data_IF_469140585721
#
_entry.id   IF_469140585721
#
_cell.length_a   1.000
_cell.length_b   1.000
_cell.length_c   1.000
_cell.angle_alpha   90.00
_cell.angle_beta   90.00
_cell.angle_gamma   90.00
#
_symmetry.space_group_name_H-M   'P 1'
#
loop_
_entity.id
_entity.type
_entity.pdbx_description
1 polymer ?
#
# COMPACT_ATOMS: atom_id res chain seq x y z
N UNK A 1 -25.10 27.98 -24.99
CA UNK A 1 -24.04 27.22 -24.36
C UNK A 1 -24.59 25.69 -24.23
N UNK A 2 -23.75 24.78 -25.51
CA UNK A 2 -23.86 23.50 -25.70
C UNK A 2 -23.58 23.33 -24.15
N UNK A 3 -24.01 22.03 -23.58
CA UNK A 3 -24.18 20.82 -22.96
C UNK A 3 -22.47 19.72 -23.46
N UNK A 4 -21.43 19.76 -22.67
CA UNK A 4 -20.27 18.84 -23.52
C UNK A 4 -20.42 17.70 -22.86
N UNK A 5 -20.29 16.64 -24.25
CA UNK A 5 -20.65 14.81 -23.36
C UNK A 5 -19.30 14.26 -22.52
N UNK A 6 -19.75 14.00 -21.55
CA UNK A 6 -18.73 13.37 -20.76
C UNK A 6 -18.14 12.33 -20.93
N UNK A 7 -17.13 12.22 -21.07
CA UNK A 7 -16.23 11.15 -21.77
C UNK A 7 -16.76 9.86 -20.80
N UNK A 8 -16.98 8.77 -21.79
CA UNK A 8 -17.19 7.20 -21.62
C UNK A 8 -16.06 6.86 -21.19
N UNK A 9 -15.94 6.58 -19.69
CA UNK A 9 -14.91 5.88 -19.13
C UNK A 9 -14.58 4.49 -19.82
N UNK A 10 -13.37 4.72 -20.51
CA UNK A 10 -12.79 3.03 -21.39
C UNK A 10 -12.26 2.93 -20.12
N UNK A 11 -13.23 1.24 -20.29
CA UNK A 11 -12.74 0.03 -19.53
C UNK A 11 -11.16 -0.31 -19.82
N UNK A 12 -10.50 0.30 -19.29
CA UNK A 12 -9.05 -0.26 -19.45
C UNK A 12 -8.96 -1.23 -18.51
N UNK A 13 -8.25 -2.09 -19.53
CA UNK A 13 -8.38 -3.68 -18.80
C UNK A 13 -7.49 -3.91 -17.23
N UNK A 14 -8.77 -3.68 -16.29
CA UNK A 14 -8.44 -3.55 -14.65
C UNK A 14 -7.58 -5.00 -13.90
N UNK A 15 -6.87 -4.82 -13.71
CA UNK A 15 -5.76 -6.00 -13.22
C UNK A 15 -6.33 -6.52 -11.93
N UNK A 16 -6.93 -7.71 -11.64
CA UNK A 16 -6.60 -7.63 -10.73
C UNK A 16 -5.66 -8.89 -9.74
N UNK A 17 -5.48 -9.02 -8.26
CA UNK A 17 -4.86 -10.31 -7.52
C UNK A 17 -5.95 -11.34 -7.37
N UNK A 18 -5.16 -12.62 -8.21
CA UNK A 18 -5.93 -14.06 -7.81
C UNK A 18 -5.57 -14.50 -6.38
N UNK A 19 -6.54 -14.96 -5.69
CA UNK A 19 -6.20 -15.34 -4.41
C UNK A 19 -5.58 -16.98 -4.71
N UNK A 20 -6.91 -17.70 -4.93
CA UNK A 20 -6.61 -19.26 -5.44
C UNK A 20 -7.18 -19.46 -6.91
N UNK A 21 -6.92 -20.73 -7.38
CA UNK A 21 -7.89 -21.36 -8.25
C UNK A 21 -8.10 -22.87 -7.76
N UNK A 22 -9.43 -22.96 -7.63
CA UNK A 22 -10.45 -23.54 -6.67
C UNK A 22 -10.68 -24.95 -8.23
N UNK A 23 -10.89 -24.30 -9.63
CA UNK A 23 -11.75 -25.40 -10.42
C UNK A 23 -10.92 -25.18 -11.61
N UNK A 24 -11.32 -26.28 -12.63
CA UNK A 24 -11.06 -25.95 -13.58
C UNK A 24 -12.00 -26.45 -14.83
N UNK A 25 -12.89 -26.27 -15.75
CA UNK A 25 -13.61 -27.26 -16.67
C UNK A 25 -12.95 -26.47 -18.27
N UNK A 26 -13.70 -27.55 -18.84
CA UNK A 26 -13.67 -27.23 -20.64
C UNK A 26 -15.05 -26.84 -21.12
N UNK A 27 -14.69 -25.57 -21.79
CA UNK A 27 -15.63 -24.15 -22.51
C UNK A 27 -15.74 -25.56 -23.62
N UNK A 28 -17.30 -24.62 -24.18
CA UNK A 28 -17.88 -25.58 -25.35
C UNK A 28 -16.55 -25.71 -27.03
N UNK A 29 -15.69 -24.66 -26.68
CA UNK A 29 -14.62 -24.61 -27.86
C UNK A 29 -13.28 -25.60 -27.60
N UNK A 30 -13.67 -26.33 -26.58
CA UNK A 30 -12.24 -26.92 -25.84
C UNK A 30 -11.46 -25.96 -25.06
N UNK A 31 -11.66 -25.29 -24.76
CA UNK A 31 -10.54 -24.79 -24.44
C UNK A 31 -10.57 -24.71 -22.67
N UNK A 32 -9.67 -24.33 -21.71
CA UNK A 32 -9.63 -24.43 -20.78
C UNK A 32 -10.20 -23.22 -19.98
N UNK A 33 -11.11 -23.08 -18.99
CA UNK A 33 -11.75 -21.72 -18.16
C UNK A 33 -11.07 -22.33 -16.50
N UNK A 34 -10.76 -21.11 -15.68
CA UNK A 34 -10.52 -21.76 -14.73
C UNK A 34 -11.78 -20.98 -13.57
N UNK A 35 -12.30 -21.74 -12.62
CA UNK A 35 -12.84 -20.60 -11.48
C UNK A 35 -11.69 -20.26 -10.55
N UNK A 36 -11.61 -18.61 -10.16
CA UNK A 36 -10.85 -17.70 -9.32
C UNK A 36 -11.31 -17.23 -8.40
N UNK A 37 -10.97 -17.39 -7.60
CA UNK A 37 -11.26 -16.52 -6.23
C UNK A 37 -10.20 -15.43 -5.93
N UNK A 38 -10.84 -14.22 -6.09
CA UNK A 38 -10.32 -13.00 -6.41
C UNK A 38 -9.91 -12.60 -4.70
N UNK A 39 -8.88 -11.67 -4.77
CA UNK A 39 -8.28 -11.27 -3.53
C UNK A 39 -8.85 -10.12 -3.08
N UNK A 40 -8.87 -10.68 -1.68
CA UNK A 40 -9.48 -9.28 -0.70
C UNK A 40 -11.57 -9.18 -1.20
N UNK A 41 -12.00 -10.24 -2.28
CA UNK A 41 -13.40 -10.40 -2.19
C UNK A 41 -14.14 -11.43 -2.08
N UNK A 42 -15.33 -11.16 -1.54
CA UNK A 42 -16.03 -12.51 -1.50
C UNK A 42 -16.24 -13.47 -1.95
N UNK A 43 -16.44 -15.25 -1.54
CA UNK A 43 -16.93 -15.85 -2.96
C UNK A 43 -17.80 -15.51 -3.41
N UNK A 44 -18.81 -14.48 -3.42
CA UNK A 44 -19.64 -14.44 -4.25
C UNK A 44 -19.17 -13.56 -6.13
N UNK A 45 -18.40 -12.80 -5.67
CA UNK A 45 -17.18 -12.46 -6.85
C UNK A 45 -16.46 -13.25 -7.58
N UNK A 46 -16.48 -14.56 -7.12
CA UNK A 46 -16.27 -15.82 -7.72
C UNK A 46 -16.83 -16.15 -9.04
N UNK A 47 -15.48 -16.25 -9.96
CA UNK A 47 -15.80 -16.20 -11.53
C UNK A 47 -14.88 -16.83 -12.41
N UNK A 48 -15.53 -17.45 -13.36
CA UNK A 48 -14.92 -18.41 -14.76
C UNK A 48 -14.27 -17.37 -15.57
N UNK A 49 -12.77 -17.42 -15.70
CA UNK A 49 -12.32 -16.75 -16.28
C UNK A 49 -11.34 -17.93 -17.28
N UNK A 50 -10.90 -17.34 -18.62
CA UNK A 50 -10.70 -18.02 -19.74
C UNK A 50 -9.15 -17.94 -19.44
N UNK A 51 -8.34 -18.94 -19.94
CA UNK A 51 -6.95 -19.12 -19.82
C UNK A 51 -5.81 -17.85 -19.86
N UNK A 52 -6.31 -17.52 -21.00
CA UNK A 52 -5.71 -15.95 -21.04
C UNK A 52 -5.64 -14.89 -20.12
N UNK A 53 -6.74 -14.93 -18.75
CA UNK A 53 -7.06 -13.89 -18.01
C UNK A 53 -6.16 -14.46 -16.75
N UNK A 54 -5.48 -15.88 -16.97
CA UNK A 54 -4.59 -16.35 -15.62
C UNK A 54 -3.33 -16.90 -16.06
N UNK A 55 -3.24 -16.14 -17.46
CA UNK A 55 -1.99 -16.64 -18.22
C UNK A 55 -0.69 -16.17 -16.98
N UNK A 56 -0.99 -15.31 -16.39
CA UNK A 56 0.15 -14.43 -15.59
C UNK A 56 0.44 -15.21 -14.34
N UNK A 57 -0.28 -16.34 -14.47
CA UNK A 57 0.00 -16.79 -12.35
C UNK A 57 0.75 -18.42 -12.79
N UNK A 58 2.02 -18.34 -13.48
CA UNK A 58 2.40 -19.53 -13.95
C UNK A 58 2.46 -20.56 -12.89
N UNK A 59 3.21 -19.52 -11.31
CA UNK A 59 2.87 -20.45 -10.09
C UNK A 59 1.84 -21.18 -9.73
N UNK A 60 0.86 -20.42 -9.91
CA UNK A 60 -0.59 -20.82 -8.98
C UNK A 60 -1.11 -22.33 -9.98
N UNK A 61 -0.99 -21.78 -11.29
CA UNK A 61 -1.63 -22.71 -13.19
C UNK A 61 -0.87 -23.98 -12.54
N UNK A 62 1.15 -23.74 -12.15
CA UNK A 62 1.65 -25.43 -12.07
C UNK A 62 1.19 -26.02 -10.88
N UNK A 63 0.91 -25.30 -10.04
CA UNK A 63 0.77 -26.01 -8.25
C UNK A 63 -0.78 -26.86 -9.03
N UNK A 64 -1.89 -26.18 -9.39
CA UNK A 64 -3.04 -26.23 -9.61
C UNK A 64 -2.99 -27.71 -10.60
N UNK A 65 -2.11 -27.53 -11.39
CA UNK A 65 -2.00 -28.89 -12.58
C UNK A 65 -1.53 -30.02 -11.88
N UNK A 66 -0.38 -29.56 -11.04
CA UNK A 66 0.25 -30.99 -10.19
C UNK A 66 -0.59 -31.57 -9.75
N UNK A 67 -1.55 -30.93 -8.50
CA UNK A 67 -2.72 -30.87 -7.93
C UNK A 67 -3.90 -32.28 -8.31
N UNK A 68 -4.47 -31.31 -9.17
CA UNK A 68 -5.35 -32.43 -10.21
C UNK A 68 -5.54 -33.34 -10.99
N UNK A 69 -4.01 -33.19 -11.98
CA UNK A 69 -3.24 -34.62 -12.49
C UNK A 69 -3.43 -33.28 -14.23
N UNK A 70 -2.22 -33.85 -14.92
CA UNK A 70 -2.16 -33.29 -16.09
C UNK A 70 -2.90 -33.74 -17.29
N UNK A 71 -3.41 -32.41 -18.20
CA UNK A 71 -4.14 -32.87 -19.79
C UNK A 71 -3.46 -34.01 -20.30
N UNK A 72 -4.30 -35.15 -20.23
CA UNK A 72 -4.02 -36.07 -21.07
C UNK A 72 -4.65 -35.82 -23.06
N UNK A 73 -5.51 -34.61 -22.95
CA UNK A 73 -5.83 -33.77 -24.29
C UNK A 73 -7.35 -34.81 -24.23
N UNK A 74 -7.61 -35.69 -23.71
CA UNK A 74 -8.86 -36.08 -24.15
C UNK A 74 -10.36 -35.97 -23.63
N UNK A 75 -10.24 -34.83 -22.90
CA UNK A 75 -11.39 -34.42 -22.45
C UNK A 75 -12.73 -33.85 -23.51
N UNK A 76 -13.40 -33.96 -22.87
CA UNK A 76 -14.82 -33.43 -23.40
C UNK A 76 -15.30 -32.17 -23.11
N UNK A 77 -16.27 -31.26 -23.48
CA UNK A 77 -16.77 -30.44 -23.24
C UNK A 77 -17.74 -30.49 -21.71
N UNK A 78 -17.63 -29.59 -21.02
CA UNK A 78 -18.15 -30.04 -19.53
C UNK A 78 -17.39 -30.73 -18.83
N UNK A 79 -16.44 -30.81 -18.92
CA UNK A 79 -15.24 -31.92 -18.34
C UNK A 79 -14.96 -30.85 -16.90
N UNK A 80 -15.02 -31.17 -16.01
CA UNK A 80 -14.87 -30.25 -14.64
C UNK A 80 -13.83 -30.84 -13.59
N UNK A 81 -12.55 -30.02 -13.35
CA UNK A 81 -11.89 -30.65 -12.35
C UNK A 81 -11.91 -29.69 -10.99
N UNK A 82 -12.29 -30.29 -9.86
CA UNK A 82 -11.84 -29.65 -8.75
C UNK A 82 -10.43 -29.79 -7.81
N UNK A 83 -10.18 -28.61 -7.13
CA UNK A 83 -9.06 -28.84 -6.34
C UNK A 83 -9.16 -29.17 -5.08
N UNK A 84 -8.82 -30.17 -4.27
CA UNK A 84 -8.87 -30.57 -3.43
C UNK A 84 -8.86 -29.47 -2.01
N UNK A 85 -9.84 -29.45 -1.15
CA UNK A 85 -9.88 -28.31 0.39
C UNK A 85 -8.63 -28.09 0.45
N UNK A 86 -7.32 -29.31 0.96
CA UNK A 86 -6.72 -29.07 1.98
C UNK A 86 -5.24 -28.35 0.93
N UNK A 87 -5.33 -28.38 -0.63
CA UNK A 87 -4.85 -27.67 -1.32
C UNK A 87 -4.88 -26.32 -1.30
N UNK A 88 -6.28 -26.03 -1.49
CA UNK A 88 -7.09 -24.93 -1.61
C UNK A 88 -6.81 -23.97 -0.51
N UNK A 89 -6.52 -24.74 0.51
CA UNK A 89 -5.95 -24.27 2.11
C UNK A 89 -4.72 -23.78 2.25
N UNK A 90 -3.93 -24.34 1.83
CA UNK A 90 -2.23 -24.58 1.83
C UNK A 90 -2.33 -23.11 0.61
N UNK A 91 -2.66 -22.80 -0.41
CA UNK A 91 -2.30 -21.91 -1.61
C UNK A 91 -2.60 -20.97 -1.03
N UNK A 92 -4.00 -20.48 -0.09
CA UNK A 92 -4.71 -19.33 0.62
C UNK A 92 -3.56 -19.35 1.50
N UNK A 93 -2.70 -20.10 2.26
CA UNK A 93 -2.26 -19.58 3.52
C UNK A 93 -0.81 -18.95 2.46
N UNK A 94 -0.40 -20.07 1.31
CA UNK A 94 0.58 -19.20 0.97
C UNK A 94 0.52 -17.75 0.35
N UNK A 95 -0.79 -17.51 -0.35
CA UNK A 95 -1.06 -16.21 -1.07
C UNK A 95 -0.97 -15.17 0.26
N UNK A 96 -1.32 -15.65 1.22
CA UNK A 96 -1.03 -14.54 2.64
C UNK A 96 -0.23 -14.05 3.34
N UNK A 97 0.74 -15.44 3.35
CA UNK A 97 1.91 -15.00 3.54
C UNK A 97 2.83 -14.29 2.87
N UNK A 98 2.61 -14.63 1.25
CA UNK A 98 3.58 -13.78 0.15
C UNK A 98 2.74 -11.97 0.71
N UNK A 99 1.67 -11.60 0.75
CA UNK A 99 1.09 -9.92 1.03
C UNK A 99 1.78 -9.82 1.86
N UNK A 100 1.82 -10.30 3.08
CA UNK A 100 1.92 -9.80 4.37
C UNK A 100 3.70 -9.74 4.19
N UNK A 101 4.85 -10.50 3.73
CA UNK A 101 5.33 -10.12 3.50
C UNK A 101 6.27 -8.60 2.62
N UNK A 102 5.11 -8.55 1.89
CA UNK A 102 5.39 -7.70 0.60
C UNK A 102 5.16 -6.33 1.39
N UNK A 103 4.01 -6.32 1.84
CA UNK A 103 3.30 -5.27 2.71
C UNK A 103 4.13 -5.01 3.54
N UNK A 104 5.08 -5.63 4.60
CA UNK A 104 5.91 -5.38 5.21
C UNK A 104 7.21 -4.71 5.15
N UNK A 105 7.65 -5.66 3.69
CA UNK A 105 9.22 -5.02 3.12
C UNK A 105 8.88 -2.98 2.59
N UNK A 106 7.59 -3.20 2.26
CA UNK A 106 7.08 -1.59 1.31
C UNK A 106 6.71 -0.90 2.76
N UNK A 107 6.24 -0.91 3.88
CA UNK A 107 6.57 -0.15 5.59
C UNK A 107 8.08 0.00 5.88
N UNK A 108 9.09 -1.18 5.70
CA UNK A 108 10.64 -0.60 6.19
C UNK A 108 10.85 -0.27 5.24
N UNK A 109 10.46 -0.10 3.96
CA UNK A 109 10.99 1.00 3.15
C UNK A 109 10.74 2.74 2.82
N UNK A 110 9.66 2.55 3.24
CA UNK A 110 8.90 3.62 3.43
C UNK A 110 9.49 4.50 5.10
N UNK A 111 9.36 3.94 6.10
CA UNK A 111 10.11 4.43 7.10
C UNK A 111 11.65 4.64 6.58
N UNK A 112 12.53 3.70 6.13
CA UNK A 112 13.81 4.13 5.70
C UNK A 112 14.28 4.95 5.07
N UNK A 113 13.20 5.34 3.37
CA UNK A 113 12.99 6.68 2.94
C UNK A 113 13.07 7.95 4.09
N UNK A 114 11.57 8.10 5.01
CA UNK A 114 11.26 9.25 5.92
C UNK A 114 12.40 9.55 6.83
N UNK A 115 12.88 8.15 7.22
CA UNK A 115 14.47 8.67 8.26
C UNK A 115 15.61 9.44 7.40
N UNK A 116 15.46 9.11 5.85
CA UNK A 116 16.57 9.11 5.34
C UNK A 116 16.48 10.54 5.07
N UNK A 117 15.24 11.02 4.64
CA UNK A 117 14.98 12.74 4.30
C UNK A 117 15.06 13.54 5.85
N UNK A 118 14.83 13.20 6.75
CA UNK A 118 14.64 13.63 8.20
C UNK A 118 16.13 13.63 8.41
N UNK A 119 17.16 13.19 8.67
CA UNK A 119 18.32 12.87 8.63
C UNK A 119 19.14 14.56 7.26
N UNK A 120 18.87 14.37 6.17
CA UNK A 120 19.40 15.29 5.27
C UNK A 120 18.52 16.80 5.72
N UNK A 121 17.28 16.93 6.04
CA UNK A 121 16.80 18.06 6.65
C UNK A 121 17.39 18.73 7.23
N UNK A 122 18.01 18.22 8.61
CA UNK A 122 18.33 18.26 9.92
C UNK A 122 19.80 18.62 9.25
N UNK A 123 20.79 17.79 8.94
CA UNK A 123 21.88 18.52 8.79
C UNK A 123 21.81 19.36 7.24
N UNK A 124 20.47 19.50 6.81
CA UNK A 124 20.96 21.22 5.92
C UNK A 124 20.49 22.77 7.22
N UNK A 125 19.55 22.19 8.30
CA UNK A 125 19.20 23.10 9.02
C UNK A 125 20.54 23.36 10.23
N UNK A 126 21.57 23.06 10.31
CA UNK A 126 23.11 23.03 10.69
C UNK A 126 23.86 24.20 9.72
N UNK A 127 23.00 24.79 9.13
CA UNK A 127 24.25 25.97 8.31
C UNK A 127 24.76 26.52 9.89
N UNK A 128 25.75 25.85 10.65
CA UNK A 128 26.35 26.74 11.88
C UNK A 128 26.27 27.83 12.46
N UNK A 129 25.26 28.29 13.24
CA UNK A 129 24.85 29.63 13.97
C UNK A 129 26.17 30.24 14.23
N UNK A 130 26.27 31.49 13.62
CA UNK A 130 27.92 32.21 13.01
C UNK A 130 27.93 32.90 14.77
N UNK A 131 28.96 33.05 14.98
CA UNK A 131 29.56 33.68 15.99
C UNK A 131 29.12 34.88 16.72
N UNK A 132 28.49 35.15 15.93
CA UNK A 132 27.59 36.96 15.51
C UNK A 132 26.27 36.05 16.46
N UNK A 133 25.58 35.38 15.51
CA UNK A 133 24.36 35.07 16.53
C UNK A 133 24.09 34.38 17.74
N UNK A 134 25.26 33.43 17.82
CA UNK A 134 25.66 32.99 19.86
C UNK A 134 25.64 34.06 20.71
N UNK A 135 26.89 35.32 20.36
CA UNK A 135 26.71 36.34 21.08
C UNK A 135 25.33 37.30 21.17
N UNK A 136 24.24 37.13 20.51
CA UNK A 136 23.12 38.29 20.28
C UNK A 136 22.11 37.53 21.48
N UNK A 137 22.25 35.96 21.41
CA UNK A 137 21.32 35.19 22.26
C UNK A 137 21.79 35.54 23.71
N UNK A 138 23.25 35.27 24.00
CA UNK A 138 23.92 35.91 24.99
C UNK A 138 24.09 36.54 25.78
N UNK A 139 23.82 37.73 25.36
CA UNK A 139 23.34 39.02 25.36
C UNK A 139 22.14 39.07 26.09
N UNK A 140 20.76 38.90 24.79
CA UNK A 140 19.42 39.26 25.98
C UNK A 140 19.18 37.90 26.80
N UNK A 141 19.83 36.61 27.29
CA UNK A 141 19.63 35.87 28.25
C UNK A 141 20.37 36.75 29.57
N UNK A 142 21.70 37.12 29.00
CA UNK A 142 22.10 38.03 30.45
C UNK A 142 21.18 39.42 30.67
N UNK A 143 20.86 40.08 29.70
CA UNK A 143 19.92 41.25 30.29
C UNK A 143 19.03 40.72 30.86
N UNK A 144 17.90 39.61 29.95
CA UNK A 144 16.65 39.15 31.34
C UNK A 144 17.02 38.73 32.40
N UNK A 145 18.43 38.11 32.79
CA UNK A 145 18.49 37.56 34.03
C UNK A 145 18.64 38.89 35.16
N UNK A 146 19.43 39.41 34.54
CA UNK A 146 19.56 41.07 35.08
C UNK A 146 18.76 41.76 35.44
N UNK A 147 17.54 41.58 34.22
CA UNK A 147 16.39 42.50 34.48
C UNK A 147 15.38 41.62 35.54
N UNK A 148 15.74 40.43 35.71
CA UNK A 148 14.32 39.30 37.01
C UNK A 148 15.94 39.62 38.13
N UNK A 149 17.30 40.13 38.27
CA UNK A 149 17.77 40.12 39.47
C UNK A 149 17.77 41.93 39.92
N UNK A 150 17.76 42.52 39.56
CA UNK A 150 16.95 44.07 39.50
C UNK A 150 16.35 44.52 40.29
N UNK A 151 15.21 43.40 40.61
CA UNK A 151 14.03 43.35 41.69
C UNK A 151 13.19 44.63 41.22
N UNK A 152 12.73 44.63 40.02
CA UNK A 152 11.75 45.84 39.26
C UNK A 152 10.75 44.52 39.75
N UNK A 153 9.71 44.67 40.34
CA UNK A 153 8.47 44.22 40.63
C UNK A 153 7.41 44.61 39.88
N UNK A 154 6.50 43.66 38.61
CA UNK A 154 5.41 43.89 38.73
C UNK A 154 4.34 44.71 37.43
N UNK A 155 3.83 43.60 37.27
CA UNK A 155 2.12 43.73 35.81
C UNK A 155 2.58 44.02 34.56
N UNK A 156 2.94 43.27 33.74
CA UNK A 156 2.07 42.86 32.55
C UNK A 156 2.85 41.59 32.05
N UNK A 157 2.08 40.60 32.56
CA UNK A 157 2.98 39.34 31.97
C UNK A 157 2.01 38.37 31.41
N UNK A 158 0.28 38.69 31.41
CA UNK A 158 -0.59 37.98 31.09
C UNK A 158 -1.27 38.86 29.82
N UNK A 159 -1.67 40.08 29.38
CA UNK A 159 -2.21 40.67 28.64
C UNK A 159 -1.73 40.68 27.10
N UNK A 160 -0.21 40.16 26.53
CA UNK A 160 0.22 40.61 25.18
C UNK A 160 -0.15 38.92 24.51
N UNK A 161 -0.80 38.08 25.11
CA UNK A 161 -1.09 36.67 24.49
C UNK A 161 -2.66 36.89 23.93
N UNK A 162 -3.23 37.81 23.72
CA UNK A 162 -4.45 37.91 23.26
C UNK A 162 -4.66 38.55 21.95
N UNK A 163 -3.41 38.96 21.63
CA UNK A 163 -3.64 39.97 20.43
C UNK A 163 -2.95 39.48 18.88
N UNK A 164 -2.42 38.35 19.21
CA UNK A 164 -1.84 37.26 18.02
C UNK A 164 -2.58 36.74 17.61
N UNK A 165 -4.07 36.35 17.51
CA UNK A 165 -4.90 35.56 16.79
C UNK A 165 -6.55 36.33 16.50
N UNK A 166 -6.68 37.43 16.38
CA UNK A 166 -7.22 37.70 15.02
C UNK A 166 -6.89 38.77 13.59
N UNK A 167 -6.41 38.34 12.92
CA UNK A 167 -5.86 39.17 11.31
C UNK A 167 -5.05 37.70 10.51
#
# INVERSE_FOLDING_TARGET
>A
MAKKPRPEESSEDEVFHVEVITKARVNDDREWEYYVKWAGYESDADSWEPSENVHSCDRLLRSFWTHVGTDNEDYDPGYVVEAEPSWIAREREFFAKRIKSQTQEKEKERTRRRNKHLAFQITSADAKPTKATKRNQMQQLKEFVETINSGVRRTHLVERLAEFNLV
#
